data_IF_467998399073
#
_entry.id   IF_467998399073
#
_cell.length_a   1.000
_cell.length_b   1.000
_cell.length_c   1.000
_cell.angle_alpha   90.00
_cell.angle_beta   90.00
_cell.angle_gamma   90.00
#
_symmetry.space_group_name_H-M   'P 1'
#
loop_
_entity.id
_entity.type
_entity.pdbx_description
1 polymer ?
#
# COMPACT_ATOMS: atom_id res chain seq x y z
N UNK A 1 28.48 -1.48 23.15
CA UNK A 1 28.18 -0.56 24.00
C UNK A 1 26.92 -0.34 23.03
N UNK A 2 25.48 -1.57 24.07
CA UNK A 2 24.80 -1.78 22.97
C UNK A 2 23.32 -0.39 23.27
N UNK A 3 23.50 0.00 22.41
CA UNK A 3 22.07 1.39 22.54
C UNK A 3 20.82 0.98 22.76
N UNK A 4 20.53 1.50 23.94
CA UNK A 4 19.32 0.40 24.44
C UNK A 4 17.97 2.02 23.80
N UNK A 5 16.98 1.40 22.87
CA UNK A 5 16.68 2.42 22.50
C UNK A 5 15.24 2.78 23.55
N UNK A 6 15.42 3.86 24.65
CA UNK A 6 14.50 4.58 25.31
C UNK A 6 13.07 5.06 24.70
N UNK A 7 11.89 4.24 24.59
CA UNK A 7 11.03 5.44 24.43
C UNK A 7 10.18 5.94 25.61
N UNK A 8 10.14 7.33 25.36
CA UNK A 8 9.86 8.25 26.31
C UNK A 8 8.84 7.57 27.81
N UNK A 9 7.91 7.26 27.22
CA UNK A 9 7.13 6.52 28.50
C UNK A 9 6.65 5.28 27.57
N UNK A 10 5.88 4.79 28.76
CA UNK A 10 5.39 3.07 28.96
C UNK A 10 4.04 3.44 28.90
N UNK A 11 3.40 2.31 28.04
CA UNK A 11 2.24 1.98 28.30
C UNK A 11 2.05 0.88 29.34
N UNK A 12 1.10 0.89 30.25
CA UNK A 12 1.11 0.06 31.27
C UNK A 12 -0.75 -1.42 30.81
N UNK A 13 -0.22 -2.26 30.64
CA UNK A 13 -2.10 -3.11 30.15
C UNK A 13 -2.07 -3.31 31.28
N UNK A 14 -3.34 -3.42 31.36
CA UNK A 14 -4.90 -4.56 31.97
C UNK A 14 -4.26 -5.26 33.14
N UNK A 15 -3.55 -6.56 32.13
CA UNK A 15 -1.91 -7.53 32.67
C UNK A 15 -1.06 -7.33 33.55
N UNK A 16 -1.11 -5.93 33.62
CA UNK A 16 0.30 -5.70 34.64
C UNK A 16 1.30 -5.46 33.31
N UNK A 17 1.30 -6.12 31.93
CA UNK A 17 2.38 -5.89 31.08
C UNK A 17 2.95 -4.58 30.39
N UNK A 18 4.09 -4.30 30.09
CA UNK A 18 4.42 -3.04 30.16
C UNK A 18 5.09 -2.89 28.24
N UNK A 19 4.87 -2.12 27.66
CA UNK A 19 5.62 -2.10 26.31
C UNK A 19 5.84 -0.13 26.11
N UNK A 20 6.94 0.27 25.23
CA UNK A 20 7.23 1.56 25.21
C UNK A 20 5.89 1.77 24.04
N UNK A 21 5.32 3.35 24.00
CA UNK A 21 4.49 4.02 23.48
C UNK A 21 4.67 3.64 22.10
N UNK A 22 3.42 3.36 21.39
CA UNK A 22 3.25 3.88 20.13
C UNK A 22 3.62 4.92 19.05
N UNK A 23 3.68 6.02 20.12
CA UNK A 23 3.93 7.27 19.46
C UNK A 23 5.00 7.34 18.80
N UNK A 24 5.28 7.69 17.41
CA UNK A 24 6.19 7.61 16.14
C UNK A 24 6.63 6.66 15.80
N UNK A 25 6.23 5.24 15.76
CA UNK A 25 5.81 4.29 15.72
C UNK A 25 5.32 4.08 14.47
N UNK A 26 5.90 3.33 13.27
CA UNK A 26 5.14 3.02 11.88
C UNK A 26 4.18 2.60 11.71
N UNK A 27 2.92 2.36 11.73
CA UNK A 27 1.57 1.75 12.30
C UNK A 27 1.20 0.56 11.17
N UNK A 28 2.23 -0.22 11.10
CA UNK A 28 2.16 -1.23 9.83
C UNK A 28 0.58 -2.04 10.33
N UNK A 29 0.20 -2.04 11.01
CA UNK A 29 -1.14 -2.72 11.08
C UNK A 29 -2.25 -2.25 10.54
N UNK A 30 -2.27 -1.05 9.85
CA UNK A 30 -2.93 -0.19 8.83
C UNK A 30 -3.02 -1.45 7.66
N UNK A 31 -1.95 -1.90 6.76
CA UNK A 31 -1.60 -2.66 5.88
C UNK A 31 -3.09 -3.87 6.10
N UNK A 32 -3.23 -3.98 5.16
CA UNK A 32 -4.16 -5.76 5.24
C UNK A 32 -2.94 -6.91 4.88
N UNK A 33 -3.00 -7.69 6.08
CA UNK A 33 -1.97 -8.67 6.25
C UNK A 33 -1.96 -10.03 4.91
N UNK A 34 -3.30 -9.86 4.53
CA UNK A 34 -3.54 -10.50 3.37
C UNK A 34 -3.13 -10.15 1.92
N UNK A 35 -3.26 -9.02 1.85
CA UNK A 35 -2.65 -7.80 0.76
C UNK A 35 -1.01 -8.10 0.92
N UNK A 36 -0.50 -8.46 2.19
CA UNK A 36 1.39 -8.12 2.09
C UNK A 36 1.55 -9.49 1.40
N UNK A 37 0.59 -10.40 2.16
CA UNK A 37 0.61 -12.08 1.83
C UNK A 37 0.58 -12.42 0.18
N UNK A 38 -0.37 -11.85 0.07
CA UNK A 38 -0.83 -11.66 -1.74
C UNK A 38 0.07 -11.15 -2.88
N UNK A 39 0.31 -9.88 -2.37
CA UNK A 39 1.52 -9.44 -2.70
C UNK A 39 2.91 -10.08 -3.29
N UNK A 40 3.55 -10.33 -2.23
CA UNK A 40 4.63 -11.44 -2.44
C UNK A 40 4.50 -12.53 -2.84
N UNK A 41 3.44 -13.20 -3.12
CA UNK A 41 3.40 -14.61 -3.30
C UNK A 41 2.47 -14.76 -4.93
N UNK A 42 2.37 -13.48 -5.40
CA UNK A 42 1.68 -13.27 -6.53
C UNK A 42 2.83 -13.06 -8.28
N UNK A 43 2.73 -14.29 -8.90
CA UNK A 43 4.11 -13.85 -10.29
C UNK A 43 3.79 -12.63 -10.79
N UNK A 44 4.24 -12.08 -11.26
CA UNK A 44 4.90 -11.03 -11.64
C UNK A 44 4.64 -11.00 -13.17
N UNK A 45 3.23 -10.40 -14.08
CA UNK A 45 2.93 -10.78 -15.17
C UNK A 45 3.64 -9.87 -16.36
N UNK A 46 4.22 -10.21 -17.28
CA UNK A 46 5.08 -8.77 -18.14
C UNK A 46 3.67 -7.96 -19.08
N UNK A 47 4.51 -6.84 -18.91
CA UNK A 47 3.94 -6.05 -19.73
C UNK A 47 4.03 -4.85 -19.78
N UNK A 48 4.19 -3.75 -20.48
CA UNK A 48 4.98 -2.45 -20.44
C UNK A 48 4.02 -1.72 -18.97
N UNK A 49 4.47 -1.32 -18.48
CA UNK A 49 3.12 -0.52 -17.07
C UNK A 49 2.06 -0.81 -16.94
N UNK A 50 1.47 0.20 -16.04
CA UNK A 50 -0.18 0.35 -15.75
C UNK A 50 -0.95 0.51 -17.06
N UNK A 51 0.12 1.61 -17.59
CA UNK A 51 -0.57 2.15 -19.17
C UNK A 51 -1.14 0.80 -19.90
N UNK A 52 -0.41 -0.06 -20.39
CA UNK A 52 -0.73 -1.14 -21.06
C UNK A 52 -1.83 -2.33 -21.02
N UNK A 53 -2.58 -2.27 -19.11
CA UNK A 53 -3.31 -2.98 -18.72
C UNK A 53 -4.53 -2.23 -18.72
N UNK A 54 -4.84 -1.04 -19.10
CA UNK A 54 -6.00 -0.19 -18.51
C UNK A 54 -7.27 -0.49 -19.60
N UNK A 55 -7.01 -1.18 -20.20
CA UNK A 55 -8.80 -2.23 -21.02
C UNK A 55 -8.51 -3.81 -20.64
N UNK A 56 -7.35 -3.98 -19.99
CA UNK A 56 -7.70 -5.74 -19.17
C UNK A 56 -7.63 -5.80 -17.61
N UNK A 57 -7.49 -4.42 -17.32
CA UNK A 57 -7.23 -4.17 -15.65
C UNK A 57 -8.45 -5.38 -15.01
N UNK A 58 -8.16 -6.25 -14.30
CA UNK A 58 -8.98 -6.94 -13.56
C UNK A 58 -8.89 -6.48 -11.98
N UNK A 59 -9.29 -6.54 -10.87
CA UNK A 59 -8.81 -6.07 -9.43
C UNK A 59 -8.72 -7.69 -8.95
N UNK A 60 -8.62 -8.91 -9.25
CA UNK A 60 -7.81 -9.95 -8.89
C UNK A 60 -6.19 -9.60 -9.40
N UNK A 61 -5.80 -8.85 -10.57
CA UNK A 61 -4.43 -8.85 -10.87
C UNK A 61 -3.79 -7.37 -10.37
N UNK A 62 -4.59 -7.04 -9.53
CA UNK A 62 -3.98 -5.58 -8.85
C UNK A 62 -2.84 -5.50 -8.08
N UNK A 63 -2.21 -6.99 -7.36
CA UNK A 63 -1.36 -7.23 -6.68
C UNK A 63 -0.01 -7.48 -7.77
N UNK A 64 -0.44 -8.29 -8.59
CA UNK A 64 1.25 -8.25 -10.08
C UNK A 64 1.20 -6.59 -10.55
N UNK A 65 0.15 -5.99 -10.66
CA UNK A 65 0.00 -4.91 -10.99
C UNK A 65 1.27 -4.01 -10.20
N UNK A 66 0.59 -4.13 -8.75
CA UNK A 66 1.37 -3.50 -7.55
C UNK A 66 3.15 -3.56 -7.43
N UNK A 67 3.16 -4.87 -7.87
CA UNK A 67 4.87 -5.46 -8.07
C UNK A 67 5.57 -4.79 -8.96
N UNK A 68 4.65 -4.74 -10.08
CA UNK A 68 5.55 -4.43 -11.81
C UNK A 68 5.71 -2.56 -10.86
N UNK A 69 4.78 -1.97 -10.70
CA UNK A 69 4.54 -0.45 -10.44
C UNK A 69 6.12 -0.42 -9.16
N UNK A 70 5.76 -1.12 -8.34
CA UNK A 70 7.14 -1.03 -7.29
C UNK A 70 8.91 -1.57 -8.22
N UNK A 71 8.98 -2.62 -9.02
CA UNK A 71 10.36 -3.19 -9.87
C UNK A 71 10.36 -1.48 -10.65
N UNK A 72 9.23 -1.13 -11.51
CA UNK A 72 9.72 -0.16 -12.18
C UNK A 72 10.53 1.27 -11.22
N UNK A 73 9.79 1.36 -9.94
CA UNK A 73 10.37 2.43 -9.23
C UNK A 73 12.03 2.05 -8.35
N UNK A 74 11.73 0.99 -7.91
CA UNK A 74 12.74 0.81 -7.16
C UNK A 74 13.63 -0.62 -7.70
N UNK A 75 13.74 -1.22 -8.85
CA UNK A 75 14.36 -2.10 -9.67
C UNK A 75 14.30 -3.34 -9.05
N UNK A 76 14.33 -4.66 -9.77
CA UNK A 76 14.12 -5.75 -9.40
C UNK A 76 15.59 -6.49 -8.79
N UNK A 77 15.03 -7.84 -8.01
CA UNK A 77 16.40 -9.09 -7.44
C UNK A 77 17.05 -9.02 -8.49
N UNK A 78 18.39 -9.63 -8.61
CA UNK A 78 18.81 -9.90 -9.92
C UNK A 78 18.81 -11.33 -10.14
N UNK A 79 18.39 -12.22 -9.29
CA UNK A 79 18.02 -13.25 -8.98
C UNK A 79 16.60 -13.66 -9.48
N UNK A 80 15.69 -12.73 -8.83
CA UNK A 80 14.14 -12.97 -9.10
C UNK A 80 13.50 -12.42 -9.96
N UNK A 81 12.41 -12.38 -10.14
CA UNK A 81 11.43 -11.38 -10.66
C UNK A 81 10.84 -10.37 -9.69
N UNK A 82 11.19 -10.31 -8.98
CA UNK A 82 10.46 -9.74 -7.88
C UNK A 82 11.56 -8.26 -7.86
N UNK A 83 10.57 -7.23 -7.02
CA UNK A 83 11.19 -6.15 -6.43
C UNK A 83 12.15 -6.90 -4.93
N UNK A 84 13.59 -5.74 -4.84
CA UNK A 84 13.98 -5.92 -4.08
C UNK A 84 13.41 -5.63 -2.69
N UNK A 85 14.29 -6.95 -1.86
CA UNK A 85 13.45 -6.59 -0.18
C UNK A 85 13.42 -5.27 0.24
N UNK A 86 14.70 -3.99 -0.16
CA UNK A 86 14.82 -2.97 0.24
C UNK A 86 13.60 -1.95 -0.55
N UNK A 87 13.01 -1.96 -1.89
CA UNK A 87 12.53 -1.69 -2.67
C UNK A 87 10.98 -1.83 -2.11
N UNK A 88 10.73 -3.23 -1.57
CA UNK A 88 9.31 -3.58 -1.09
C UNK A 88 9.19 -3.24 -0.36
N UNK A 89 10.38 -2.85 1.22
CA UNK A 89 9.93 -2.58 2.04
C UNK A 89 9.78 -0.98 2.30
N UNK A 90 10.86 -0.27 1.40
CA UNK A 90 10.19 1.35 0.73
C UNK A 90 8.76 1.74 0.37
N UNK A 91 8.18 0.79 -0.50
CA UNK A 91 6.51 0.93 -0.91
C UNK A 91 6.02 1.10 -0.27
N UNK A 92 6.16 0.05 0.76
CA UNK A 92 5.09 -0.37 1.94
C UNK A 92 5.22 0.66 2.86
N UNK A 93 6.38 1.06 3.66
CA UNK A 93 6.43 2.48 4.10
C UNK A 93 5.52 3.39 3.43
N UNK A 94 5.97 3.85 2.45
CA UNK A 94 4.73 5.27 1.95
C UNK A 94 3.70 4.64 1.54
N UNK A 95 3.23 3.70 1.21
CA UNK A 95 1.78 3.22 1.29
C UNK A 95 1.49 2.86 2.58
N UNK A 96 1.98 2.86 4.26
CA UNK A 96 1.79 3.26 5.33
C UNK A 96 1.49 4.55 5.46
N UNK A 97 2.55 5.22 5.49
CA UNK A 97 2.61 6.57 6.06
C UNK A 97 1.22 7.41 4.92
N UNK A 98 0.93 7.13 3.57
CA UNK A 98 -1.02 7.40 3.40
C UNK A 98 -1.84 7.23 4.20
N UNK A 99 -1.81 6.07 4.16
CA UNK A 99 -3.25 4.94 5.69
C UNK A 99 -2.78 6.00 6.85
N UNK A 100 -1.74 6.44 7.75
CA UNK A 100 -1.82 7.09 8.76
C UNK A 100 -2.11 8.73 8.46
N UNK A 101 -1.63 9.32 7.34
CA UNK A 101 -2.53 10.57 7.07
C UNK A 101 -3.95 10.24 6.80
N UNK A 102 -4.43 9.53 6.16
CA UNK A 102 -6.06 9.08 6.33
C UNK A 102 -7.11 8.83 7.41
N UNK A 103 -5.64 8.34 8.62
CA UNK A 103 -6.42 7.59 9.39
C UNK A 103 -6.66 9.13 10.30
N UNK A 104 -5.62 10.08 10.20
CA UNK A 104 -5.71 11.13 11.26
C UNK A 104 -7.20 12.06 11.02
N UNK A 105 -7.35 11.96 9.66
CA UNK A 105 -8.52 12.84 8.56
C UNK A 105 -9.64 11.87 9.34
N UNK A 106 -10.02 10.30 8.83
CA UNK A 106 -11.17 9.88 8.47
C UNK A 106 -11.22 8.53 9.66
N UNK A 107 -10.32 8.53 10.48
CA UNK A 107 -10.11 7.26 11.56
C UNK A 107 -9.18 5.76 10.62
N UNK A 108 -9.20 5.29 11.29
CA UNK A 108 -8.36 3.71 11.06
C UNK A 108 -9.62 2.77 9.82
N UNK A 109 -8.39 2.52 8.77
CA UNK A 109 -9.40 1.33 7.72
C UNK A 109 -10.40 2.12 7.29
N UNK A 110 -10.96 3.55 7.42
CA UNK A 110 -12.36 4.09 6.61
C UNK A 110 -12.65 3.81 5.39
N UNK A 111 -11.25 3.63 4.62
CA UNK A 111 -11.59 3.19 3.05
C UNK A 111 -12.31 1.66 3.35
N UNK A 112 -12.04 0.88 4.25
CA UNK A 112 -12.87 -0.96 4.33
C UNK A 112 -14.57 -0.86 4.13
N UNK A 113 -15.24 0.69 4.59
CA UNK A 113 -16.45 1.03 4.75
C UNK A 113 -17.30 0.83 3.22
N UNK A 114 -15.80 1.15 2.03
CA UNK A 114 -16.49 0.69 0.41
C UNK A 114 -16.45 2.42 0.00
N UNK A 115 -16.08 2.48 -1.03
CA UNK A 115 -16.22 3.28 -2.03
C UNK A 115 -16.79 2.90 -3.29
N UNK A 116 -17.67 3.60 -4.10
CA UNK A 116 -17.48 3.06 -5.95
C UNK A 116 -16.72 2.57 -6.44
N UNK A 117 -16.55 1.74 -6.82
CA UNK A 117 -15.49 1.20 -7.82
C UNK A 117 -15.21 1.96 -8.41
N UNK A 118 -15.71 2.72 -9.15
CA UNK A 118 -15.51 4.18 -10.25
C UNK A 118 -14.76 4.72 -9.91
N UNK A 119 -15.01 5.34 -8.31
CA UNK A 119 -14.41 6.54 -7.83
C UNK A 119 -13.30 6.00 -7.73
N UNK A 120 -12.83 4.65 -7.11
CA UNK A 120 -11.15 4.00 -6.47
C UNK A 120 -10.36 3.90 -8.11
N UNK A 121 -11.16 3.69 -8.78
CA UNK A 121 -10.79 3.51 -10.33
C UNK A 121 -10.23 4.76 -11.12
N UNK A 122 -11.02 5.63 -10.88
CA UNK A 122 -10.90 6.45 -11.42
C UNK A 122 -9.78 7.89 -10.61
N UNK A 123 -9.43 7.38 -9.57
CA UNK A 123 -8.24 8.13 -8.65
C UNK A 123 -7.36 7.05 -9.13
N UNK A 124 -7.00 6.03 -9.05
CA UNK A 124 -6.13 5.32 -9.64
C UNK A 124 -5.41 5.60 -10.91
N UNK A 125 -5.99 6.32 -12.03
CA UNK A 125 -5.77 6.34 -13.03
C UNK A 125 -5.50 7.69 -13.02
N UNK A 126 -5.68 8.75 -12.67
CA UNK A 126 -5.45 9.88 -12.11
C UNK A 126 -3.88 9.96 -11.62
N UNK A 127 -3.47 9.37 -10.75
CA UNK A 127 -2.39 9.17 -9.88
C UNK A 127 -1.81 8.17 -10.47
N UNK A 128 -1.61 7.16 -11.15
CA UNK A 128 -0.89 6.57 -12.40
C UNK A 128 -0.58 7.73 -13.47
N UNK A 129 -0.87 8.55 -14.05
CA UNK A 129 -0.73 9.44 -15.19
C UNK A 129 -0.01 10.52 -14.49
N UNK A 130 -0.18 10.71 -13.14
CA UNK A 130 0.97 11.78 -12.70
C UNK A 130 1.89 11.02 -12.08
N UNK A 131 2.00 10.18 -11.51
CA UNK A 131 3.23 9.64 -11.46
C UNK A 131 4.32 9.24 -12.44
N UNK A 132 3.66 8.60 -13.78
CA UNK A 132 4.50 8.39 -14.78
C UNK A 132 4.75 10.23 -15.42
N UNK A 133 4.13 10.37 -15.54
CA UNK A 133 4.30 12.27 -16.03
C UNK A 133 5.40 12.92 -14.78
N UNK A 134 5.84 12.13 -14.41
CA UNK A 134 6.99 13.08 -12.47
C UNK A 134 6.16 14.10 -12.31
N UNK A 135 5.36 14.29 -12.08
CA UNK A 135 4.40 15.25 -11.73
C UNK A 135 4.63 15.54 -9.74
N UNK A 136 4.84 16.58 -9.35
CA UNK A 136 5.17 16.98 -8.22
C UNK A 136 4.91 18.05 -7.63
N UNK A 137 3.70 17.65 -7.24
CA UNK A 137 2.38 18.55 -6.67
C UNK A 137 2.15 18.71 -4.94
N UNK A 138 3.31 17.78 -4.44
CA UNK A 138 3.41 17.49 -2.95
C UNK A 138 2.44 16.52 -2.66
N UNK A 139 1.64 15.83 -3.25
CA UNK A 139 1.24 14.40 -3.56
C UNK A 139 2.10 13.42 -3.36
N UNK A 140 2.18 12.00 -2.93
CA UNK A 140 3.01 10.85 -3.12
C UNK A 140 1.68 9.97 -3.82
N UNK A 141 2.01 10.20 -5.35
CA UNK A 141 1.34 9.74 -6.35
C UNK A 141 1.82 8.11 -6.72
N UNK A 142 2.77 7.88 -6.46
CA UNK A 142 3.44 6.52 -6.27
C UNK A 142 2.50 5.72 -5.13
N UNK A 143 2.99 6.25 -3.60
CA UNK A 143 1.44 5.38 -2.69
C UNK A 143 0.41 5.70 -3.26
N UNK A 144 -0.12 6.75 -3.61
CA UNK A 144 -1.70 6.81 -4.25
C UNK A 144 -1.91 5.55 -5.15
N UNK A 145 -0.95 5.61 -6.37
CA UNK A 145 -1.27 4.14 -6.58
C UNK A 145 -1.16 2.86 -6.13
N UNK A 146 -0.19 2.34 -5.09
CA UNK A 146 -0.54 1.39 -4.65
C UNK A 146 -1.97 1.62 -3.76
N UNK A 147 -1.87 2.45 -2.81
CA UNK A 147 -3.24 2.51 -2.12
C UNK A 147 -4.49 2.45 -2.74
N UNK A 148 -5.03 2.55 -4.19
CA UNK A 148 -6.37 2.57 -5.21
C UNK A 148 -6.01 0.77 -5.83
N UNK A 149 -4.93 0.47 -5.99
CA UNK A 149 -4.55 -1.11 -6.74
C UNK A 149 -4.98 -2.40 -4.98
N UNK A 150 -3.97 -1.97 -3.53
CA UNK A 150 -4.88 -2.35 -2.76
C UNK A 150 -6.37 -2.66 -2.25
N UNK A 151 -7.27 -1.22 -2.45
CA UNK A 151 -8.56 -1.64 -1.84
C UNK A 151 -9.63 -1.71 -2.87
N UNK A 152 -9.39 -2.07 -4.45
CA UNK A 152 -9.92 -2.54 -5.64
C UNK A 152 -9.23 -3.88 -5.34
N UNK A 153 -8.09 -4.51 -4.88
CA UNK A 153 -8.32 -6.26 -4.65
C UNK A 153 -9.11 -6.21 -3.47
N UNK A 154 -9.05 -5.59 -2.24
CA UNK A 154 -9.26 -5.92 -0.70
C UNK A 154 -10.78 -5.89 -1.36
N UNK A 155 -11.95 -4.90 -2.04
CA UNK A 155 -12.57 -5.04 -2.41
C UNK A 155 -13.10 -6.73 -3.07
N UNK A 156 -12.32 -6.45 -3.98
CA UNK A 156 -13.06 -8.14 -4.90
C UNK A 156 -12.31 -9.37 -4.04
N UNK A 157 -11.09 -9.09 -3.18
CA UNK A 157 -11.37 -10.05 -2.14
C UNK A 157 -12.19 -10.55 -1.45
N UNK A 158 -13.00 -9.63 -0.25
CA UNK A 158 -13.67 -9.52 0.56
C UNK A 158 -15.35 -9.52 0.10
N UNK A 159 -15.50 -9.45 -1.54
CA UNK A 159 -16.93 -9.12 -2.01
C UNK A 159 -17.44 -8.12 -1.46
N UNK A 160 -16.61 -7.17 -1.22
CA UNK A 160 -17.13 -5.35 -1.24
C UNK A 160 -18.06 -5.14 -2.31
N UNK A 161 -19.22 -5.23 -2.08
CA UNK A 161 -19.87 -4.26 -3.59
C UNK A 161 -20.85 -2.83 -2.91
N UNK A 162 -20.17 -1.79 -3.54
CA UNK A 162 -20.96 -0.66 -2.69
C UNK A 162 -21.69 0.24 -4.09
N UNK A 163 -23.18 0.10 -4.18
CA UNK A 163 -23.70 0.63 -4.44
C UNK A 163 -23.48 2.23 -5.41
N UNK A 164 -23.97 2.68 -6.65
CA UNK A 164 -23.41 4.01 -6.98
C UNK A 164 -24.22 5.43 -6.18
#
# INVERSE_FOLDING_TARGET
MYITKQTPSNEVFATGAKRGSEEGKLRVNLLPSEWVTTLFSTPVVGGDGLPACWDDFHPSNAPSIALRVIIDEYGRDEVTPLPTNEGAANALIRLIELLERGAEIYGDNNWKRGMPLERVQRSLRRHALQYYAGVDDGEDHFAAVLFNLMVLWYYDFHGIVVGA
#
